data_IF_861154378245
#
_entry.id   IF_861154378245
#
_cell.length_a   1.000
_cell.length_b   1.000
_cell.length_c   1.000
_cell.angle_alpha   90.00
_cell.angle_beta   90.00
_cell.angle_gamma   90.00
#
_symmetry.space_group_name_H-M   'P 1'
#
loop_
_entity.id
_entity.type
_entity.pdbx_description
1 polymer ?
#
# COMPACT_ATOMS: atom_id res chain seq x y z
N UNK A 1 2.68 -21.89 15.42
CA UNK A 1 2.14 -20.38 14.99
C UNK A 1 2.81 -21.22 13.24
N UNK A 2 2.38 -21.29 12.47
CA UNK A 2 2.84 -21.70 11.14
C UNK A 2 3.37 -20.26 10.32
N UNK A 3 4.96 -19.60 10.46
CA UNK A 3 5.46 -19.02 9.61
C UNK A 3 5.05 -19.23 8.29
N UNK A 4 4.24 -18.04 7.64
CA UNK A 4 3.76 -18.10 6.59
C UNK A 4 5.41 -17.69 5.73
N UNK A 5 5.70 -18.72 5.15
CA UNK A 5 7.15 -18.60 4.39
C UNK A 5 6.78 -17.63 3.31
N UNK A 6 8.02 -16.68 2.55
CA UNK A 6 7.54 -15.77 2.05
C UNK A 6 8.19 -16.07 0.48
N UNK A 7 7.63 -16.52 -0.70
CA UNK A 7 7.72 -17.32 -2.20
C UNK A 7 9.57 -16.24 -2.22
N UNK A 8 10.63 -16.94 -2.79
CA UNK A 8 11.64 -16.14 -2.92
C UNK A 8 11.37 -15.40 -4.38
N UNK A 9 11.09 -15.44 -4.97
CA UNK A 9 10.33 -15.17 -6.37
C UNK A 9 9.77 -13.52 -5.65
N UNK A 10 8.76 -13.60 -5.07
CA UNK A 10 8.10 -12.27 -4.25
C UNK A 10 9.46 -11.29 -3.67
N UNK A 11 10.52 -11.67 -3.06
CA UNK A 11 11.60 -11.39 -2.25
C UNK A 11 12.00 -10.69 -3.13
N UNK A 12 12.32 -11.21 -4.89
CA UNK A 12 13.11 -10.56 -5.77
C UNK A 12 13.07 -9.98 -6.49
N UNK A 13 11.25 -9.97 -6.59
CA UNK A 13 10.78 -8.78 -7.32
C UNK A 13 10.52 -7.88 -6.17
N UNK A 14 10.54 -7.54 -5.41
CA UNK A 14 10.69 -6.65 -4.36
C UNK A 14 11.76 -5.53 -4.76
N UNK A 15 13.24 -6.34 -4.69
CA UNK A 15 14.20 -5.68 -4.72
C UNK A 15 13.87 -5.08 -5.71
N UNK A 16 13.44 -5.46 -7.20
CA UNK A 16 13.78 -4.89 -8.54
C UNK A 16 12.85 -3.63 -8.82
N UNK A 17 11.69 -3.86 -8.02
CA UNK A 17 10.67 -2.46 -8.06
C UNK A 17 11.17 -1.36 -8.03
N UNK A 18 10.47 -0.47 -8.35
CA UNK A 18 10.83 1.12 -8.55
C UNK A 18 9.54 1.98 -8.03
N UNK A 19 8.20 1.27 -7.35
CA UNK A 19 7.70 2.18 -6.70
C UNK A 19 7.27 1.38 -5.13
N UNK A 20 7.03 2.13 -3.86
CA UNK A 20 6.78 1.72 -2.91
C UNK A 20 6.10 0.53 -2.15
N UNK A 21 6.67 -0.44 -2.39
CA UNK A 21 5.93 -1.62 -1.78
C UNK A 21 5.98 -2.32 -0.69
N UNK A 22 4.83 -3.10 -0.39
CA UNK A 22 4.62 -3.90 1.07
C UNK A 22 3.90 -5.04 0.93
N UNK A 23 4.26 -6.39 1.47
CA UNK A 23 3.86 -7.47 1.74
C UNK A 23 3.06 -7.67 3.03
N UNK A 24 2.38 -8.13 3.20
CA UNK A 24 1.83 -8.40 5.01
C UNK A 24 1.03 -9.84 4.81
N UNK A 25 1.16 -10.30 5.89
CA UNK A 25 0.64 -11.59 5.98
C UNK A 25 -0.70 -11.61 6.47
N UNK A 26 -1.81 -12.20 5.64
CA UNK A 26 -3.27 -12.36 5.93
C UNK A 26 -3.50 -13.03 7.16
N UNK A 27 -4.30 -12.23 8.04
CA UNK A 27 -4.39 -12.45 8.92
C UNK A 27 -3.41 -12.53 10.47
N UNK A 28 -3.79 -12.45 11.45
CA UNK A 28 -2.85 -12.34 12.64
C UNK A 28 -2.09 -10.67 12.72
N UNK A 29 -3.23 -9.75 13.32
CA UNK A 29 -2.97 -8.62 12.58
C UNK A 29 -2.55 -7.97 11.61
N UNK A 30 -2.44 -8.71 10.63
CA UNK A 30 -2.01 -8.01 8.96
C UNK A 30 -0.17 -7.23 9.02
N UNK A 31 0.16 -8.28 10.07
CA UNK A 31 1.92 -7.78 10.39
C UNK A 31 2.58 -7.53 8.76
N UNK A 32 3.56 -6.67 8.63
CA UNK A 32 4.22 -6.72 7.31
C UNK A 32 5.26 -7.62 7.94
N UNK A 33 5.49 -8.58 6.53
CA UNK A 33 6.05 -9.33 6.26
C UNK A 33 8.25 -8.91 5.10
N UNK A 34 7.67 -8.36 4.63
CA UNK A 34 8.39 -7.46 3.44
C UNK A 34 7.77 -6.09 3.30
N UNK A 35 9.11 -5.11 3.37
CA UNK A 35 9.25 -4.13 2.40
C UNK A 35 10.68 -3.36 1.84
N UNK A 36 10.04 -3.22 0.34
CA UNK A 36 11.49 -2.84 -0.15
C UNK A 36 11.91 -1.46 -0.16
N UNK A 37 13.46 -1.07 -0.62
CA UNK A 37 14.08 0.36 -0.41
C UNK A 37 13.41 1.79 -0.81
N UNK A 38 12.35 1.39 -2.08
CA UNK A 38 11.40 2.36 -1.85
C UNK A 38 10.19 2.97 -1.18
N UNK A 39 10.13 1.68 -0.60
CA UNK A 39 9.29 1.98 1.08
C UNK A 39 9.62 2.69 2.00
N UNK A 40 11.53 2.04 2.34
CA UNK A 40 12.69 3.10 3.25
C UNK A 40 12.76 4.73 3.02
N UNK A 41 12.82 4.47 1.17
CA UNK A 41 12.95 5.82 1.06
C UNK A 41 11.43 7.13 1.58
N UNK A 42 10.01 6.47 1.10
CA UNK A 42 9.17 6.90 1.45
C UNK A 42 9.07 7.11 2.46
N UNK A 43 8.79 6.42 3.65
CA UNK A 43 8.23 6.36 4.68
C UNK A 43 9.32 6.43 5.96
N UNK A 44 10.98 6.81 5.31
CA UNK A 44 11.80 6.62 6.31
C UNK A 44 12.07 5.78 7.35
N UNK A 45 11.47 4.69 7.32
CA UNK A 45 11.59 3.31 8.61
C UNK A 45 12.64 2.16 7.13
N UNK A 46 12.94 1.66 7.86
CA UNK A 46 13.75 0.12 7.37
C UNK A 46 13.08 -1.28 7.69
N UNK A 47 13.11 -1.73 6.52
CA UNK A 47 12.25 -3.61 6.63
C UNK A 47 12.70 -3.95 8.36
N UNK A 48 13.84 -3.62 8.48
CA UNK A 48 14.22 -4.40 9.98
C UNK A 48 13.31 -3.56 11.71
N UNK A 49 12.78 -2.25 10.96
CA UNK A 49 12.08 -1.61 11.64
C UNK A 49 10.66 -2.02 11.96
N UNK A 50 9.87 -2.62 10.82
CA UNK A 50 8.92 -2.41 10.37
C UNK A 50 8.22 -3.79 10.28
N UNK A 51 9.00 -4.84 9.89
CA UNK A 51 8.91 -6.35 9.59
C UNK A 51 8.11 -6.74 11.16
N UNK A 52 7.54 -7.66 11.04
CA UNK A 52 6.31 -8.18 12.56
C UNK A 52 5.42 -7.06 12.94
N UNK A 53 5.25 -5.88 12.45
CA UNK A 53 4.17 -5.06 12.96
C UNK A 53 3.27 -4.49 11.96
N UNK A 54 2.17 -4.14 12.24
CA UNK A 54 0.60 -3.55 11.33
C UNK A 54 1.21 -2.56 11.06
N UNK A 55 1.11 -2.04 9.16
CA UNK A 55 1.65 -0.72 8.37
C UNK A 55 0.89 0.34 9.32
N UNK A 56 -0.55 0.31 10.45
CA UNK A 56 -0.89 1.40 10.99
C UNK A 56 -0.28 2.02 11.95
N UNK A 57 1.34 1.88 12.08
CA UNK A 57 2.76 2.46 12.44
C UNK A 57 2.84 3.68 12.17
N UNK A 58 2.28 4.04 10.32
CA UNK A 58 2.00 5.52 10.03
C UNK A 58 1.10 6.03 9.86
N UNK A 59 0.18 5.61 10.87
CA UNK A 59 -1.25 6.89 10.60
C UNK A 59 -0.89 7.49 12.06
N UNK A 60 -0.74 7.15 13.08
CA UNK A 60 -0.09 7.77 13.72
C UNK A 60 -1.81 8.27 14.40
N UNK A 61 -2.01 9.48 15.34
CA UNK A 61 -3.10 9.76 15.90
C UNK A 61 -4.35 10.93 14.37
N UNK A 62 -3.44 10.15 13.47
CA UNK A 62 -4.38 10.52 12.36
C UNK A 62 -5.61 10.29 11.80
N UNK A 63 -7.33 11.34 11.72
CA UNK A 63 -8.39 10.87 11.85
C UNK A 63 -8.72 10.43 10.26
N UNK A 64 -8.44 8.91 9.94
CA UNK A 64 -8.17 8.26 9.08
C UNK A 64 -9.51 7.45 8.76
N UNK A 65 -10.69 8.19 9.15
CA UNK A 65 -12.08 7.67 9.33
C UNK A 65 -12.47 6.93 8.19
N UNK A 66 -12.72 7.75 6.95
CA UNK A 66 -13.16 7.18 5.60
C UNK A 66 -12.39 6.03 4.99
N UNK A 67 -10.88 6.28 4.90
CA UNK A 67 -9.93 5.48 4.21
C UNK A 67 -9.98 4.08 5.22
N UNK A 68 -9.95 3.91 6.14
CA UNK A 68 -9.94 3.08 7.13
C UNK A 68 -11.37 1.73 7.13
N UNK A 69 -12.20 2.78 6.67
CA UNK A 69 -13.56 1.84 6.37
C UNK A 69 -13.50 1.31 5.36
N UNK A 70 -12.77 1.86 4.25
CA UNK A 70 -12.87 0.94 2.89
C UNK A 70 -11.96 -0.36 2.88
N UNK A 71 -10.66 0.38 3.42
CA UNK A 71 -9.73 -0.97 4.24
C UNK A 71 -10.34 -2.33 4.75
N UNK A 72 -11.08 -1.36 6.21
CA UNK A 72 -11.99 -2.50 6.54
C UNK A 72 -13.08 -3.67 5.78
N UNK A 73 -13.39 -2.81 4.40
CA UNK A 73 -14.10 -3.38 3.93
C UNK A 73 -13.75 -4.35 3.18
N UNK A 74 -12.62 -3.75 2.30
CA UNK A 74 -11.72 -4.89 1.83
C UNK A 74 -11.23 -6.04 2.31
N UNK A 75 -10.88 -5.79 3.63
CA UNK A 75 -10.23 -7.19 4.16
C UNK A 75 -11.20 -8.20 4.63
N UNK A 76 -12.42 -7.58 5.19
CA UNK A 76 -13.25 -8.46 5.46
C UNK A 76 -14.32 -9.06 4.19
N UNK A 77 -14.53 -8.60 2.84
CA UNK A 77 -15.20 -9.16 1.89
C UNK A 77 -14.32 -10.08 1.16
N UNK A 78 -13.80 -11.46 1.10
CA UNK A 78 -13.48 -12.06 0.19
C UNK A 78 -13.88 -11.77 -1.51
N UNK A 79 -15.23 -10.88 -1.83
CA UNK A 79 -14.99 -10.62 -3.14
C UNK A 79 -14.59 -9.30 -3.81
N UNK A 80 -14.02 -8.84 -2.48
CA UNK A 80 -13.38 -7.65 -3.04
C UNK A 80 -11.99 -7.86 -2.67
N UNK A 81 -11.17 -8.16 -4.07
CA UNK A 81 -9.88 -8.30 -3.84
C UNK A 81 -8.99 -6.82 -4.64
N UNK A 82 -9.22 -5.51 -4.13
CA UNK A 82 -8.47 -4.33 -4.06
C UNK A 82 -9.23 -3.68 -3.40
N UNK A 83 -8.51 -2.54 -2.74
CA UNK A 83 -8.66 -1.28 -2.55
C UNK A 83 -7.78 -0.46 -3.10
N UNK A 84 -8.32 0.99 -3.16
CA UNK A 84 -7.49 2.08 -3.30
C UNK A 84 -7.75 3.24 -2.43
N UNK A 85 -7.12 3.88 -1.81
CA UNK A 85 -7.35 5.03 -0.77
C UNK A 85 -6.49 6.03 -0.94
N UNK A 86 -6.87 7.28 -0.61
CA UNK A 86 -6.09 8.08 0.34
C UNK A 86 -5.99 8.03 1.92
N UNK A 87 -4.92 8.05 2.54
CA UNK A 87 -4.59 7.98 4.00
C UNK A 87 -3.59 8.66 4.52
N UNK A 88 -4.23 9.34 5.32
CA UNK A 88 -2.99 10.41 5.95
C UNK A 88 -2.08 9.26 6.57
N UNK A 89 -0.53 9.28 6.55
CA UNK A 89 0.28 8.78 7.22
C UNK A 89 1.49 10.05 7.35
N UNK A 90 2.34 9.10 8.37
CA UNK A 90 3.67 10.02 9.15
C UNK A 90 4.96 9.41 8.46
N UNK A 91 5.80 10.38 8.16
CA UNK A 91 7.23 9.88 8.01
C UNK A 91 7.72 9.20 9.35
N UNK A 92 8.65 8.19 9.32
CA UNK A 92 9.67 8.03 10.47
C UNK A 92 10.15 9.69 11.21
N UNK A 93 10.20 10.48 10.10
CA UNK A 93 10.95 12.08 11.22
C UNK A 93 9.69 12.99 11.52
N UNK A 94 8.59 12.51 11.38
CA UNK A 94 7.18 12.95 11.85
C UNK A 94 6.33 13.91 10.50
N UNK A 95 6.88 13.76 9.47
CA UNK A 95 6.30 14.92 8.56
C UNK A 95 5.23 14.20 8.06
N UNK A 96 3.92 14.75 7.91
CA UNK A 96 3.00 14.09 7.23
C UNK A 96 2.78 13.88 5.72
N UNK A 97 1.98 12.90 5.13
CA UNK A 97 1.90 13.07 3.55
C UNK A 97 0.75 12.24 3.58
N UNK A 98 0.18 12.46 2.41
CA UNK A 98 -1.36 11.61 1.87
C UNK A 98 -0.96 10.26 1.34
N UNK A 99 -0.86 9.37 1.36
CA UNK A 99 -0.22 8.15 1.20
C UNK A 99 -1.21 7.43 0.27
N UNK A 100 -1.63 7.44 -1.48
CA UNK A 100 -2.48 6.95 -1.94
C UNK A 100 -2.09 5.26 -1.67
N UNK A 101 -2.61 4.84 -0.84
CA UNK A 101 -2.70 3.38 -0.64
C UNK A 101 -3.45 2.81 -1.65
N UNK A 102 -2.80 1.75 -2.29
CA UNK A 102 -3.52 0.65 -3.24
C UNK A 102 -3.31 -0.73 -2.31
N UNK A 103 -4.15 -1.78 -2.26
CA UNK A 103 -4.12 -2.96 -2.02
C UNK A 103 -4.53 -4.11 -2.67
N UNK A 104 -3.67 -5.32 -2.68
CA UNK A 104 -4.68 -6.24 -3.37
C UNK A 104 -4.21 -7.75 -2.54
N UNK A 105 -5.23 -8.79 -2.67
CA UNK A 105 -5.67 -9.96 -2.13
C UNK A 105 -4.35 -10.85 -2.77
N UNK A 106 -3.36 -11.63 -2.31
CA UNK A 106 -2.86 -12.57 -2.84
C UNK A 106 -3.49 -13.95 -2.33
N UNK A 107 -4.25 -15.02 -3.02
CA UNK A 107 -4.67 -15.89 -3.10
C UNK A 107 -3.62 -17.17 -3.09
N UNK A 108 -4.23 -18.08 -2.20
CA UNK A 108 -3.66 -19.30 -2.97
C UNK A 108 -4.57 -20.33 -4.41
N UNK A 109 -3.69 -21.39 -4.85
CA UNK A 109 -5.14 -21.90 -5.21
C UNK A 109 -6.13 -22.43 -5.07
N UNK A 110 -6.02 -22.42 -3.71
CA UNK A 110 -7.32 -22.84 -2.72
C UNK A 110 -8.84 -21.96 -2.97
N UNK A 111 -8.46 -20.72 -2.94
CA UNK A 111 -8.73 -19.31 -2.49
C UNK A 111 -8.78 -18.62 -1.39
N UNK A 112 -7.79 -19.43 -0.65
CA UNK A 112 -7.09 -18.72 0.79
C UNK A 112 -6.50 -17.44 0.31
N UNK A 113 -6.85 -16.63 1.35
CA UNK A 113 -5.69 -15.30 0.97
C UNK A 113 -4.66 -15.63 2.17
N UNK A 114 -3.59 -15.75 1.62
CA UNK A 114 -2.35 -15.78 2.22
C UNK A 114 -1.65 -14.60 2.16
N UNK A 115 -1.61 -13.64 1.73
CA UNK A 115 -0.78 -12.45 1.92
C UNK A 115 -1.42 -11.05 0.98
N UNK A 116 -1.23 -10.21 2.03
CA UNK A 116 -1.72 -8.40 1.44
C UNK A 116 -0.55 -8.08 0.98
N UNK A 117 -0.73 -7.52 -0.63
CA UNK A 117 0.37 -6.56 -1.76
C UNK A 117 -0.27 -5.78 -0.97
N UNK A 118 0.65 -4.28 -0.97
CA UNK A 118 0.27 -2.98 -1.17
C UNK A 118 1.42 -2.22 -1.95
N UNK A 119 1.20 -1.21 -2.02
CA UNK A 119 1.43 0.08 -2.98
C UNK A 119 1.57 1.41 -2.08
N UNK A 120 2.09 2.00 -2.34
CA UNK A 120 2.42 3.32 -1.85
C UNK A 120 2.76 4.44 -1.98
N UNK A 121 2.45 5.65 -2.32
CA UNK A 121 2.51 7.12 -3.07
C UNK A 121 2.23 8.41 -2.47
N UNK A 122 3.26 9.01 -2.79
CA UNK A 122 2.80 10.47 -1.88
C UNK A 122 2.09 11.30 -2.75
N UNK A 123 0.99 11.44 -2.71
CA UNK A 123 0.26 12.01 -3.74
C UNK A 123 0.40 13.43 -3.43
N UNK A 124 0.36 13.63 -1.80
CA UNK A 124 0.41 15.37 -1.34
C UNK A 124 1.32 15.80 -2.12
N UNK A 125 2.66 15.56 -2.44
CA UNK A 125 3.72 16.34 -2.56
C UNK A 125 3.51 15.88 -4.35
N UNK A 126 3.16 15.54 -4.74
CA UNK A 126 3.12 15.06 -6.18
C UNK A 126 2.41 16.13 -7.31
N UNK A 127 2.94 16.04 -8.37
CA UNK A 127 2.47 16.61 -9.36
C UNK A 127 1.21 15.35 -10.01
N UNK A 128 0.30 16.34 -11.36
CA UNK A 128 -0.95 15.23 -12.19
C UNK A 128 0.04 14.17 -12.72
N UNK A 129 1.19 14.61 -13.94
CA UNK A 129 1.47 13.76 -14.28
C UNK A 129 2.09 12.93 -13.51
N UNK A 130 3.19 13.26 -12.19
CA UNK A 130 3.84 12.16 -11.68
C UNK A 130 2.84 10.66 -10.83
N UNK A 131 1.61 11.13 -10.71
CA UNK A 131 0.42 10.32 -10.63
C UNK A 131 0.02 9.52 -11.68
N UNK A 132 0.10 9.90 -12.54
CA UNK A 132 -0.25 9.32 -13.81
C UNK A 132 0.47 8.29 -13.83
N UNK A 133 2.15 8.63 -14.44
CA UNK A 133 3.69 7.68 -14.02
C UNK A 133 3.27 7.00 -13.43
N UNK A 134 2.30 7.16 -11.77
CA UNK A 134 2.46 6.06 -11.31
C UNK A 134 1.56 5.48 -11.51
N UNK A 135 0.54 5.19 -11.91
CA UNK A 135 -0.94 4.65 -12.40
C UNK A 135 -0.58 3.86 -13.30
N UNK A 136 0.58 4.23 -14.09
CA UNK A 136 1.23 3.66 -15.49
C UNK A 136 1.90 2.57 -14.93
N UNK A 137 3.21 2.84 -14.09
CA UNK A 137 4.03 1.88 -13.44
C UNK A 137 3.49 0.86 -12.56
N UNK A 138 2.69 1.10 -11.70
CA UNK A 138 1.82 0.30 -10.79
C UNK A 138 1.05 -0.63 -11.45
N UNK A 139 0.60 -0.48 -13.15
CA UNK A 139 -0.15 -1.13 -13.60
C UNK A 139 0.90 -2.30 -14.23
N UNK A 140 2.24 -1.71 -14.59
CA UNK A 140 3.00 -2.36 -15.36
C UNK A 140 3.69 -3.63 -14.69
N UNK A 141 3.88 -3.15 -12.81
CA UNK A 141 4.24 -3.83 -11.89
C UNK A 141 3.14 -4.85 -11.58
N UNK A 142 1.70 -5.01 -11.47
CA UNK A 142 0.90 -5.94 -11.23
C UNK A 142 1.14 -6.69 -12.20
N UNK A 143 1.02 -6.87 -13.52
CA UNK A 143 1.11 -7.36 -14.99
C UNK A 143 2.45 -8.14 -14.85
N UNK A 144 3.72 -7.88 -14.33
CA UNK A 144 4.79 -8.71 -14.08
C UNK A 144 4.30 -9.25 -13.00
N UNK A 145 3.78 -9.19 -12.10
CA UNK A 145 3.60 -9.81 -10.22
C UNK A 145 3.22 -11.08 -10.95
N UNK A 146 2.05 -11.01 -11.68
CA UNK A 146 1.28 -12.33 -12.22
C UNK A 146 1.80 -13.33 -12.35
N UNK A 147 2.62 -13.66 -13.35
CA UNK A 147 3.63 -14.91 -13.80
C UNK A 147 4.45 -15.00 -12.43
N UNK A 148 5.02 -14.03 -11.83
CA UNK A 148 5.89 -14.57 -10.49
C UNK A 148 5.03 -15.07 -9.85
N UNK A 149 3.76 -14.84 -9.65
CA UNK A 149 3.18 -15.48 -8.30
C UNK A 149 2.32 -16.87 -9.12
N UNK A 150 2.39 -16.80 -10.16
CA UNK A 150 2.01 -18.75 -10.58
C UNK A 150 2.85 -19.21 -10.02
N UNK A 151 4.28 -19.06 -10.31
CA UNK A 151 5.28 -20.12 -10.09
C UNK A 151 5.25 -20.49 -8.64
N UNK A 152 4.41 -19.67 -7.59
CA UNK A 152 4.73 -19.74 -6.21
C UNK A 152 3.14 -20.27 -6.11
N UNK A 153 2.65 -20.75 -6.60
CA UNK A 153 0.91 -21.76 -6.66
C UNK A 153 -0.02 -20.22 -6.14
N UNK A 154 0.16 -18.92 -6.27
CA UNK A 154 -0.47 -17.71 -5.99
C UNK A 154 -0.97 -17.17 -7.06
N UNK A 155 -2.11 -16.46 -6.63
CA UNK A 155 -2.86 -15.35 -7.52
C UNK A 155 -3.24 -14.16 -7.23
N UNK A 156 -3.12 -13.26 -8.44
CA UNK A 156 -3.75 -11.78 -7.76
C UNK A 156 -4.70 -11.78 -8.48
N UNK A 157 -6.19 -11.26 -7.77
CA UNK A 157 -7.07 -10.74 -8.40
C UNK A 157 -7.54 -9.45 -8.47
N UNK A 158 -8.36 -9.63 -9.47
CA UNK A 158 -9.20 -7.71 -9.75
C UNK A 158 -8.33 -6.58 -10.41
N UNK A 159 -8.66 -5.96 -11.17
CA UNK A 159 -8.53 -4.78 -12.02
C UNK A 159 -7.42 -3.57 -11.07
N UNK A 160 -6.26 -2.95 -11.45
CA UNK A 160 -6.00 -1.60 -11.17
C UNK A 160 -7.54 -0.68 -11.65
N UNK A 161 -8.58 -0.36 -10.15
CA UNK A 161 -8.86 1.14 -10.84
C UNK A 161 -8.03 1.91 -11.05
N UNK A 162 -7.96 2.48 -12.53
CA UNK A 162 -7.48 4.20 -12.30
C UNK A 162 -8.12 4.88 -11.55
N UNK A 163 -7.45 6.27 -11.63
CA UNK A 163 -8.09 7.88 -10.36
C UNK A 163 -9.00 8.40 -11.71
N UNK A 164 -10.18 8.21 -11.40
CA UNK A 164 -10.87 9.02 -12.31
C UNK A 164 -10.48 10.53 -12.41
N UNK A 165 -9.79 10.81 -11.67
CA UNK A 165 -9.49 12.84 -11.85
C UNK A 165 -8.07 12.93 -11.03
N UNK A 166 -6.92 12.81 -11.68
CA UNK A 166 -5.74 12.41 -10.66
C UNK A 166 -5.40 14.05 -10.37
N UNK A 167 -6.00 15.16 -11.12
CA UNK A 167 -5.78 16.78 -10.52
C UNK A 167 -6.57 17.18 -9.44
N UNK A 168 -7.76 16.52 -9.17
CA UNK A 168 -8.78 16.89 -8.54
C UNK A 168 -8.10 15.53 -6.54
N UNK A 169 -7.23 14.95 -7.05
CA UNK A 169 -6.84 13.99 -6.03
C UNK A 169 -5.90 14.51 -5.59
N UNK A 170 -4.76 15.07 -6.34
CA UNK A 170 -3.51 16.17 -6.16
C UNK A 170 -3.84 16.98 -5.14
N UNK A 171 -4.92 17.62 -5.75
CA UNK A 171 -5.39 19.09 -5.19
C UNK A 171 -6.01 18.70 -3.32
N UNK A 172 -6.99 17.66 -3.48
CA UNK A 172 -7.00 17.61 -2.27
C UNK A 172 -6.50 16.90 -1.44
N UNK A 173 -5.34 16.13 -1.41
CA UNK A 173 -4.13 16.10 -0.95
C UNK A 173 -3.58 16.83 -0.28
N UNK A 174 -3.20 17.75 -1.05
CA UNK A 174 -2.91 19.11 -0.72
C UNK A 174 -3.40 20.02 0.30
N UNK A 175 -4.57 19.86 0.20
CA UNK A 175 -5.53 20.59 0.74
C UNK A 175 -5.37 19.47 2.02
N UNK A 176 -5.67 18.83 2.27
CA UNK A 176 -5.29 17.70 3.72
C UNK A 176 -4.27 17.99 4.60
N UNK A 177 -3.27 18.52 3.78
CA UNK A 177 -2.14 19.09 4.62
C UNK A 177 -1.85 20.33 4.71
N UNK A 178 -2.25 21.03 4.55
CA UNK A 178 -2.83 22.65 4.77
C UNK A 178 -3.42 22.69 5.65
N UNK A 179 -4.17 21.99 5.49
CA UNK A 179 -5.27 21.75 7.04
C UNK A 179 -4.78 21.39 8.62
N UNK A 180 -3.79 20.69 8.47
CA UNK A 180 -2.98 19.69 9.31
C UNK A 180 -1.60 20.90 9.84
N UNK A 181 -1.43 21.87 8.99
CA UNK A 181 -0.52 23.06 9.20
C UNK A 181 -0.82 24.29 9.82
N UNK A 182 -2.29 24.19 9.91
CA UNK A 182 -3.48 25.65 10.37
C UNK A 182 -3.10 25.58 12.06
N UNK A 183 -2.97 26.88 12.25
CA UNK A 183 -2.86 26.71 13.60
C UNK A 183 -4.26 26.72 14.37
N UNK A 184 -4.48 24.96 14.97
CA UNK A 184 -5.93 25.82 15.53
C UNK A 184 -6.23 24.30 15.70
N UNK A 185 -5.32 23.03 15.15
CA UNK A 185 -5.51 21.19 15.23
C UNK A 185 -5.12 20.97 16.87
N UNK A 186 -6.41 20.66 17.51
CA UNK A 186 -5.54 20.30 19.30
C UNK A 186 -4.13 19.26 19.36
#
# INVERSE_FOLDING_TARGET
>A
MDTQTIPAELTTFFAKSHIALALAAAGDDNVLLLVNERFHELTGYTGAEVVGRNCRLLQRDADNREARAKIHAFLENDRQDTVRTPILNFRKDGKPFVNLLYMSKLKALSGEVRFLFASQFDVSRSQPELLSAYDTELGRTLSRLTPTLAESGLVIEGSLMTIANTVATVAQAKLTLADLDAPGFP
#
